data_IF_617518829524
#
_entry.id   IF_617518829524
#
_cell.length_a   1.000
_cell.length_b   1.000
_cell.length_c   1.000
_cell.angle_alpha   90.00
_cell.angle_beta   90.00
_cell.angle_gamma   90.00
#
_symmetry.space_group_name_H-M   'P 1'
#
loop_
_entity.id
_entity.type
_entity.pdbx_description
1 polymer ?
#
# COMPACT_ATOMS: atom_id res chain seq x y z
N UNK A 1 -12.84 3.50 3.17
CA UNK A 1 -11.35 3.58 3.46
C UNK A 1 -10.90 3.97 1.88
N UNK A 2 -9.76 4.96 1.82
CA UNK A 2 -9.45 4.90 -0.03
C UNK A 2 -8.20 4.79 0.21
N UNK A 3 -7.73 4.04 -1.07
CA UNK A 3 -6.64 3.11 -1.09
C UNK A 3 -5.64 4.07 -2.40
N UNK A 4 -4.50 4.51 -2.59
CA UNK A 4 -3.50 5.35 -2.85
C UNK A 4 -2.48 4.65 -3.37
N UNK A 5 -2.06 3.15 -3.18
CA UNK A 5 -0.77 2.61 -3.50
C UNK A 5 -0.79 2.88 -4.68
N UNK A 6 -1.43 2.42 -5.69
CA UNK A 6 -1.30 2.31 -7.54
C UNK A 6 -0.87 3.74 -7.77
N UNK A 7 -1.29 4.57 -7.54
CA UNK A 7 -1.05 5.95 -8.08
C UNK A 7 0.67 6.53 -7.28
N UNK A 8 0.59 6.17 -6.17
CA UNK A 8 1.96 6.56 -5.64
C UNK A 8 2.91 5.75 -6.40
N UNK A 9 3.15 4.49 -6.46
CA UNK A 9 3.59 3.41 -7.20
C UNK A 9 3.73 3.28 -8.73
N UNK A 10 3.13 4.23 -9.37
CA UNK A 10 2.77 4.31 -10.74
C UNK A 10 4.08 5.67 -10.83
N UNK A 11 3.50 6.63 -10.01
CA UNK A 11 4.11 7.91 -10.03
C UNK A 11 5.70 7.69 -9.89
N UNK A 12 6.00 7.01 -8.84
CA UNK A 12 7.25 6.20 -8.80
C UNK A 12 8.38 5.44 -9.75
N UNK A 13 7.46 5.32 -10.65
CA UNK A 13 7.79 4.04 -11.45
C UNK A 13 8.37 2.60 -11.36
N UNK A 14 7.84 2.37 -10.22
CA UNK A 14 7.57 0.91 -8.81
C UNK A 14 6.95 -0.10 -9.69
N UNK A 15 7.22 -1.29 -9.99
CA UNK A 15 6.45 -2.49 -10.15
C UNK A 15 5.83 -3.06 -9.12
N UNK A 16 4.16 -3.91 -9.42
CA UNK A 16 3.83 -4.83 -7.93
C UNK A 16 5.06 -6.03 -7.90
N UNK A 17 5.77 -6.09 -8.38
CA UNK A 17 6.76 -7.45 -8.31
C UNK A 17 8.19 -6.50 -7.88
N UNK A 18 8.53 -5.89 -7.89
CA UNK A 18 9.53 -4.95 -7.21
C UNK A 18 9.23 -4.65 -5.88
N UNK A 19 7.71 -4.57 -5.47
CA UNK A 19 7.75 -3.78 -4.43
C UNK A 19 7.01 -5.10 -3.34
N UNK A 20 6.82 -6.35 -4.24
CA UNK A 20 6.17 -7.54 -3.44
C UNK A 20 7.19 -8.33 -2.61
N UNK A 21 8.50 -8.33 -3.94
CA UNK A 21 10.10 -9.11 -3.51
C UNK A 21 10.87 -7.89 -2.27
N UNK A 22 10.54 -6.49 -2.14
CA UNK A 22 10.93 -5.77 -0.87
C UNK A 22 10.58 -5.77 0.30
N UNK A 23 9.36 -6.34 0.19
CA UNK A 23 8.27 -6.38 1.35
C UNK A 23 8.31 -7.78 1.87
N UNK A 24 9.20 -8.15 0.72
CA UNK A 24 9.11 -10.01 1.14
C UNK A 24 8.08 -10.80 1.45
N UNK A 25 7.08 -10.75 0.30
CA UNK A 25 5.29 -11.01 0.38
C UNK A 25 5.51 -11.74 -1.09
N UNK A 26 4.32 -12.04 -0.66
CA UNK A 26 3.64 -12.93 -2.59
C UNK A 26 3.72 -11.49 -3.49
N UNK A 27 3.45 -11.55 -4.32
CA UNK A 27 2.86 -10.84 -5.85
C UNK A 27 1.46 -10.70 -5.44
N UNK A 28 0.45 -11.52 -5.56
CA UNK A 28 -0.65 -11.83 -4.92
C UNK A 28 -1.28 -11.00 -3.70
N UNK A 29 -0.42 -11.38 -2.99
CA UNK A 29 -0.56 -10.40 -1.27
C UNK A 29 -0.22 -8.89 -1.67
N UNK A 30 0.74 -8.59 -2.33
CA UNK A 30 0.79 -7.11 -2.24
C UNK A 30 -0.56 -6.58 -3.52
N UNK A 31 -0.80 -8.06 -4.58
CA UNK A 31 -1.99 -7.11 -5.20
C UNK A 31 -3.46 -7.14 -4.22
N UNK A 32 -3.53 -8.00 -3.47
CA UNK A 32 -4.76 -8.03 -2.57
C UNK A 32 -4.62 -6.52 -1.31
N UNK A 33 -3.49 -6.22 -1.39
CA UNK A 33 -3.34 -5.12 -0.86
C UNK A 33 -3.63 -3.66 -1.61
N UNK A 34 -3.13 -3.44 -2.87
CA UNK A 34 -3.17 -2.82 -3.41
C UNK A 34 -4.27 -2.21 -4.13
N UNK A 35 -5.30 -3.57 -4.28
CA UNK A 35 -7.28 -3.76 -4.95
C UNK A 35 -7.60 -3.60 -3.31
N UNK A 36 -7.80 -3.60 -2.01
CA UNK A 36 -7.87 -3.16 -1.02
C UNK A 36 -9.03 -4.58 -0.58
N UNK A 37 -8.75 -5.46 -1.41
CA UNK A 37 -9.04 -6.91 -0.58
C UNK A 37 -8.50 -7.98 0.44
N UNK A 38 -7.43 -7.13 0.72
CA UNK A 38 -6.51 -7.40 2.59
C UNK A 38 -5.89 -6.39 3.20
N UNK A 39 -6.11 -5.93 4.35
CA UNK A 39 -5.57 -4.69 4.82
C UNK A 39 -3.97 -5.84 5.16
N UNK A 40 -3.12 -4.47 4.94
CA UNK A 40 -1.53 -4.92 5.27
C UNK A 40 -1.19 -4.60 7.03
N UNK A 41 -0.89 -5.63 7.30
CA UNK A 41 -0.31 -5.07 8.83
C UNK A 41 0.27 -3.83 9.02
N UNK A 42 0.62 -3.52 9.84
CA UNK A 42 0.83 -2.04 10.46
C UNK A 42 2.63 -2.05 10.04
N UNK A 43 3.48 -3.31 10.16
CA UNK A 43 5.10 -3.23 9.74
C UNK A 43 5.13 -3.36 7.98
N UNK A 44 3.91 -3.77 7.17
CA UNK A 44 3.76 -4.01 5.73
C UNK A 44 3.56 -2.51 5.20
N UNK A 45 2.97 -2.10 6.17
CA UNK A 45 2.17 -0.98 5.83
C UNK A 45 3.15 0.76 5.76
N UNK A 46 3.65 0.16 6.51
CA UNK A 46 5.34 1.21 7.26
C UNK A 46 6.59 0.85 6.21
N UNK A 47 6.70 -0.25 5.83
CA UNK A 47 7.42 -0.45 4.75
C UNK A 47 7.38 0.11 3.67
N UNK A 48 6.20 -0.07 3.47
CA UNK A 48 5.54 0.09 1.74
C UNK A 48 5.46 1.78 2.23
N UNK A 49 5.32 2.39 2.84
CA UNK A 49 5.60 4.07 2.79
C UNK A 49 6.94 4.30 2.64
N UNK A 50 7.85 3.55 3.44
CA UNK A 50 9.64 4.11 3.47
C UNK A 50 9.70 3.41 1.79
N UNK A 51 9.35 2.41 1.00
CA UNK A 51 9.74 2.28 -0.10
C UNK A 51 9.27 2.68 -1.18
N UNK A 52 8.03 3.60 -0.88
CA UNK A 52 7.02 4.48 -1.47
C UNK A 52 7.40 6.18 -1.38
N UNK A 53 8.77 5.94 -0.64
CA UNK A 53 8.98 7.78 0.23
C UNK A 53 7.77 8.72 0.13
N UNK A 54 7.24 8.13 0.82
CA UNK A 54 5.53 8.59 1.20
C UNK A 54 5.56 8.36 3.06
N UNK A 55 4.41 9.13 3.89
CA UNK A 55 3.71 8.89 4.69
C UNK A 55 2.49 7.85 4.75
N UNK A 56 2.59 7.07 5.95
CA UNK A 56 1.61 5.84 5.97
C UNK A 56 -0.04 5.94 5.28
N UNK A 57 -0.13 7.68 6.09
CA UNK A 57 -1.32 8.53 6.04
C UNK A 57 -1.69 8.69 4.65
N UNK A 58 -0.51 8.78 3.73
CA UNK A 58 -0.91 9.05 2.21
C UNK A 58 -1.07 7.91 1.25
N UNK A 59 -0.95 6.71 1.66
CA UNK A 59 -1.36 5.32 1.57
C UNK A 59 -2.97 5.09 1.45
N UNK A 60 -3.29 5.16 2.66
CA UNK A 60 -4.91 5.22 3.10
C UNK A 60 -5.46 6.31 3.83
N UNK A 61 -6.80 6.82 3.06
CA UNK A 61 -7.49 7.65 3.69
C UNK A 61 -8.71 7.24 4.33
N UNK A 62 -8.93 7.11 5.66
CA UNK A 62 -10.31 7.12 6.01
C UNK A 62 -11.40 8.34 5.67
N UNK A 63 -12.47 8.02 5.28
CA UNK A 63 -13.56 8.76 5.34
C UNK A 63 -14.50 8.83 6.75
N UNK A 64 -15.45 9.93 6.56
CA UNK A 64 -15.44 10.68 7.77
C UNK A 64 -16.58 9.01 8.33
N UNK A 65 -17.67 8.60 6.94
CA UNK A 65 -18.37 7.57 7.34
C UNK A 65 -17.34 6.28 8.01
N UNK A 66 -16.67 5.86 8.18
CA UNK A 66 -15.67 4.87 8.95
C UNK A 66 -15.52 5.33 10.34
N UNK A 67 -15.88 6.32 10.76
CA UNK A 67 -15.33 6.59 12.07
C UNK A 67 -17.26 6.14 12.88
N UNK A 68 -18.32 5.93 12.32
CA UNK A 68 -19.52 5.69 13.09
C UNK A 68 -19.90 4.16 12.86
#
# INVERSE_FOLDING_TARGET
MINNIKDIRTKKGKTQEELARQLNISLRSYQYIENSKQLPNVLTALKLAKLLNTRAENLYTIEQCDWI
#
